data_IF_313109496060
#
_entry.id   IF_313109496060
#
_cell.length_a   1.000
_cell.length_b   1.000
_cell.length_c   1.000
_cell.angle_alpha   90.00
_cell.angle_beta   90.00
_cell.angle_gamma   90.00
#
_symmetry.space_group_name_H-M   'P 1'
#
loop_
_entity.id
_entity.type
_entity.pdbx_description
1 polymer ?
#
# COMPACT_ATOMS: atom_id res chain seq x y z
N UNK A 1 35.11 -16.44 22.17
CA UNK A 1 33.81 -16.65 21.83
C UNK A 1 32.88 -15.58 21.47
N UNK A 2 32.81 -15.18 20.25
CA UNK A 2 32.22 -13.92 20.43
C UNK A 2 30.51 -14.69 19.32
N UNK A 3 29.36 -14.81 19.82
CA UNK A 3 28.00 -14.91 19.22
C UNK A 3 27.76 -13.58 18.30
N UNK A 4 27.76 -13.61 17.10
CA UNK A 4 26.91 -12.82 15.99
C UNK A 4 25.52 -12.51 16.44
N UNK A 5 25.22 -11.65 16.73
CA UNK A 5 23.88 -11.25 16.64
C UNK A 5 23.65 -11.08 15.21
N UNK A 6 23.30 -12.23 14.33
CA UNK A 6 22.49 -11.56 12.92
C UNK A 6 20.99 -11.46 13.30
N UNK A 7 20.73 -11.08 14.23
CA UNK A 7 19.16 -10.16 14.77
C UNK A 7 18.54 -9.00 14.06
N UNK A 8 18.19 -8.70 13.64
CA UNK A 8 17.77 -7.47 12.63
C UNK A 8 18.48 -7.53 11.13
N UNK A 9 18.04 -7.82 10.12
CA UNK A 9 17.38 -7.16 8.51
C UNK A 9 16.61 -8.22 8.19
N UNK A 10 15.47 -7.78 8.48
CA UNK A 10 14.24 -8.08 7.57
C UNK A 10 13.04 -7.27 7.71
N UNK A 11 13.64 -5.95 8.08
CA UNK A 11 12.64 -4.98 8.54
C UNK A 11 11.64 -4.45 7.07
N UNK A 12 10.66 -4.67 7.18
CA UNK A 12 9.67 -4.18 6.04
C UNK A 12 10.49 -3.09 5.33
N UNK A 13 11.29 -3.23 4.13
CA UNK A 13 11.71 -2.23 2.77
C UNK A 13 10.27 -2.76 2.48
N UNK A 14 9.48 -2.00 2.01
CA UNK A 14 8.68 -1.36 1.58
C UNK A 14 8.92 -0.28 0.92
N UNK A 15 10.22 -1.03 -0.43
CA UNK A 15 10.68 0.36 -1.36
C UNK A 15 12.53 -0.16 -1.23
N UNK A 16 12.48 -0.42 -2.21
CA UNK A 16 13.60 -0.40 -2.81
C UNK A 16 13.70 -2.30 -2.99
N UNK A 17 13.44 -3.17 -3.96
CA UNK A 17 14.36 -4.18 -4.37
C UNK A 17 15.37 -4.02 -5.11
N UNK A 18 16.70 -3.61 -4.34
CA UNK A 18 17.93 -3.60 -5.29
C UNK A 18 18.33 -4.88 -5.75
N UNK A 19 17.87 -5.40 -6.67
CA UNK A 19 18.16 -6.45 -7.86
C UNK A 19 19.75 -5.86 -7.97
N UNK A 20 21.06 -5.95 -7.51
CA UNK A 20 22.72 -5.75 -8.06
C UNK A 20 22.50 -7.22 -9.08
N UNK A 21 22.38 -6.31 -10.39
CA UNK A 21 22.72 -7.19 -11.51
C UNK A 21 24.42 -7.01 -11.33
N UNK A 22 25.04 -8.17 -11.28
CA UNK A 22 26.61 -8.39 -11.31
C UNK A 22 27.51 -8.64 -12.72
N UNK A 23 27.37 -7.37 -12.57
CA UNK A 23 28.46 -7.05 -14.03
C UNK A 23 29.79 -6.82 -13.13
N UNK A 24 30.65 -7.94 -13.22
CA UNK A 24 32.06 -8.07 -12.85
C UNK A 24 32.94 -7.15 -13.44
N UNK A 25 33.06 -6.04 -13.36
CA UNK A 25 34.66 -5.25 -14.19
C UNK A 25 35.36 -4.55 -13.12
N UNK A 26 36.54 -5.07 -12.95
CA UNK A 26 37.84 -3.92 -11.98
C UNK A 26 37.39 -2.63 -11.65
N UNK A 27 37.76 -2.98 -10.53
CA UNK A 27 37.60 -1.79 -9.06
C UNK A 27 37.84 -0.49 -9.37
N UNK A 28 38.34 0.89 -9.86
CA UNK A 28 38.78 1.77 -9.34
C UNK A 28 37.93 2.32 -8.29
N UNK A 29 38.62 2.44 -6.79
CA UNK A 29 37.92 2.93 -5.42
C UNK A 29 37.45 4.18 -5.04
N UNK A 30 37.21 5.03 -6.06
CA UNK A 30 36.74 6.10 -5.73
C UNK A 30 35.86 7.03 -6.25
N UNK A 31 34.77 6.80 -6.89
CA UNK A 31 33.82 7.43 -7.25
C UNK A 31 32.10 6.69 -6.97
N UNK A 32 31.40 7.80 -6.03
CA UNK A 32 30.31 7.44 -6.00
C UNK A 32 29.61 6.63 -6.93
N UNK A 33 29.28 5.29 -7.05
CA UNK A 33 28.41 4.81 -8.34
C UNK A 33 26.95 5.29 -8.28
N UNK A 34 26.43 6.05 -9.39
CA UNK A 34 25.25 6.66 -9.47
C UNK A 34 24.36 5.36 -9.93
N UNK A 35 23.42 4.93 -9.70
CA UNK A 35 22.75 3.66 -9.85
C UNK A 35 21.50 3.97 -10.85
N UNK A 36 21.19 3.63 -11.84
CA UNK A 36 20.03 3.58 -12.68
C UNK A 36 19.25 2.42 -12.77
N UNK A 37 18.26 2.52 -12.03
CA UNK A 37 16.96 1.06 -12.23
C UNK A 37 15.82 0.96 -12.74
N UNK A 38 15.24 0.04 -13.53
CA UNK A 38 14.14 -0.16 -14.39
C UNK A 38 13.66 -1.42 -13.58
N UNK A 39 12.46 -1.17 -12.89
CA UNK A 39 11.75 -2.62 -12.26
C UNK A 39 10.49 -2.38 -12.49
N UNK A 40 9.34 -3.08 -12.25
CA UNK A 40 8.00 -2.93 -12.15
C UNK A 40 7.41 -4.53 -11.98
N UNK A 41 6.29 -4.68 -11.95
CA UNK A 41 4.90 -5.83 -12.34
C UNK A 41 4.17 -5.44 -13.22
N UNK A 42 3.65 -7.00 -13.24
CA UNK A 42 2.50 -6.96 -14.14
C UNK A 42 1.55 -8.14 -13.68
N UNK A 43 0.27 -7.91 -13.29
CA UNK A 43 -0.62 -8.70 -12.86
C UNK A 43 -1.85 -8.85 -13.53
N UNK A 44 -2.23 -10.08 -13.26
CA UNK A 44 -3.26 -10.58 -13.95
C UNK A 44 -4.10 -11.65 -12.50
N UNK A 45 -5.78 -11.25 -13.13
CA UNK A 45 -6.63 -12.38 -12.11
C UNK A 45 -7.38 -12.81 -12.33
N UNK A 46 -8.10 -14.00 -12.07
CA UNK A 46 -9.46 -14.54 -11.58
C UNK A 46 -9.89 -14.37 -11.08
N UNK A 47 -11.33 -13.74 -10.54
CA UNK A 47 -12.41 -14.12 -9.31
C UNK A 47 -13.75 -14.23 -9.59
N UNK A 48 -13.98 -15.45 -8.57
CA UNK A 48 -15.46 -16.09 -8.70
C UNK A 48 -15.90 -15.45 -7.24
N UNK A 49 -17.27 -14.87 -7.07
CA UNK A 49 -17.70 -15.03 -5.87
C UNK A 49 -18.54 -16.32 -6.05
N UNK A 50 -19.27 -16.84 -4.87
CA UNK A 50 -20.19 -17.45 -4.69
C UNK A 50 -21.76 -17.14 -4.43
N UNK A 51 -21.66 -15.64 -4.95
CA UNK A 51 -23.23 -15.39 -4.95
C UNK A 51 -23.19 -15.36 -6.54
N UNK A 52 -24.77 -15.16 -6.98
CA UNK A 52 -24.97 -14.15 -8.83
C UNK A 52 -24.24 -13.16 -9.48
N UNK A 53 -24.29 -12.31 -8.07
CA UNK A 53 -24.02 -11.01 -8.88
C UNK A 53 -22.27 -10.65 -8.43
N UNK A 54 -21.85 -10.11 -9.50
CA UNK A 54 -20.44 -10.01 -9.94
C UNK A 54 -19.50 -8.62 -9.21
N UNK A 55 -20.83 -8.06 -8.30
CA UNK A 55 -20.01 -7.13 -8.01
C UNK A 55 -18.95 -6.92 -6.59
N UNK A 56 -17.43 -7.12 -6.09
CA UNK A 56 -17.12 -7.19 -4.95
C UNK A 56 -17.74 -6.13 -4.17
N UNK A 57 -17.94 -5.70 -2.81
CA UNK A 57 -17.97 -4.43 -2.10
C UNK A 57 -16.54 -3.46 -2.61
N UNK A 58 -16.80 -2.00 -2.20
CA UNK A 58 -16.17 -1.14 -2.68
C UNK A 58 -14.40 -1.03 -2.39
N UNK A 59 -14.07 -2.17 -2.26
CA UNK A 59 -12.59 -2.26 -1.84
C UNK A 59 -11.95 -2.22 -3.44
N UNK A 60 -10.97 -1.67 -3.35
CA UNK A 60 -10.31 -1.47 -4.50
C UNK A 60 -9.49 -2.81 -4.48
N UNK A 61 -9.26 -3.57 -6.24
CA UNK A 61 -8.57 -4.27 -6.83
C UNK A 61 -9.21 -5.62 -7.02
N UNK A 62 -9.66 -6.11 -7.86
CA UNK A 62 -9.98 -7.45 -7.91
C UNK A 62 -11.58 -7.23 -7.76
N UNK A 63 -12.22 -6.82 -8.71
CA UNK A 63 -13.43 -5.63 -7.90
C UNK A 63 -14.65 -7.29 -8.95
N UNK A 64 -13.89 -7.80 -10.08
CA UNK A 64 -14.68 -8.17 -11.42
C UNK A 64 -14.87 -9.50 -11.16
N UNK A 65 -15.80 -10.64 -11.52
CA UNK A 65 -15.67 -11.97 -11.54
C UNK A 65 -14.98 -12.35 -12.86
N UNK A 66 -14.15 -13.03 -13.16
CA UNK A 66 -14.30 -13.75 -14.23
C UNK A 66 -12.49 -13.32 -14.17
N UNK A 67 -12.37 -13.50 -15.63
CA UNK A 67 -10.45 -12.93 -16.12
C UNK A 67 -10.29 -11.59 -16.53
N UNK A 68 -9.51 -11.15 -15.44
CA UNK A 68 -9.49 -9.57 -15.62
C UNK A 68 -7.65 -9.23 -15.48
N UNK A 69 -7.63 -8.07 -16.15
CA UNK A 69 -6.11 -7.64 -16.05
C UNK A 69 -6.28 -6.66 -14.36
N UNK A 70 -4.79 -7.04 -13.70
CA UNK A 70 -4.75 -6.14 -12.42
C UNK A 70 -3.57 -4.89 -13.17
N UNK A 71 -2.74 -4.50 -12.81
CA UNK A 71 -2.12 -3.69 -13.69
C UNK A 71 -0.79 -3.54 -14.06
N UNK A 72 -0.49 -2.91 -14.76
CA UNK A 72 0.92 -2.82 -15.15
C UNK A 72 1.72 -1.60 -14.22
N UNK A 73 2.75 -1.57 -13.63
CA UNK A 73 3.49 -0.35 -13.53
C UNK A 73 5.19 -0.75 -13.84
N UNK A 74 5.60 0.23 -14.22
CA UNK A 74 6.75 0.60 -14.87
C UNK A 74 7.48 1.89 -13.56
N UNK A 75 8.73 1.04 -13.32
CA UNK A 75 9.19 2.13 -12.36
C UNK A 75 11.00 2.29 -12.85
N UNK A 76 11.13 3.85 -12.84
CA UNK A 76 12.76 4.43 -13.33
C UNK A 76 13.24 5.17 -11.91
N UNK A 77 14.05 4.88 -11.70
CA UNK A 77 14.73 5.39 -10.63
C UNK A 77 16.23 5.80 -10.92
N UNK A 78 16.53 6.69 -10.31
CA UNK A 78 18.33 7.46 -10.75
C UNK A 78 18.31 7.68 -9.43
N UNK A 79 19.95 6.69 -8.66
CA UNK A 79 20.27 7.12 -7.48
C UNK A 79 21.64 7.92 -7.44
N UNK A 80 22.17 8.89 -6.82
CA UNK A 80 23.16 9.75 -7.15
C UNK A 80 24.14 9.83 -6.12
N UNK A 81 24.55 10.29 -5.99
CA UNK A 81 25.49 10.98 -4.38
C UNK A 81 24.53 11.62 -3.67
N UNK A 82 24.13 12.36 -4.04
CA UNK A 82 23.30 13.04 -3.18
C UNK A 82 21.93 13.95 -3.62
N UNK A 83 21.31 13.13 -4.69
CA UNK A 83 20.25 13.37 -5.52
C UNK A 83 19.84 12.07 -6.28
N UNK A 84 18.43 12.10 -6.15
CA UNK A 84 18.00 11.24 -7.20
C UNK A 84 16.25 11.14 -7.82
N UNK A 85 15.69 10.54 -8.38
CA UNK A 85 14.34 10.79 -8.87
C UNK A 85 13.57 9.21 -8.81
N UNK A 86 12.17 9.39 -8.67
CA UNK A 86 11.74 8.35 -9.15
C UNK A 86 10.68 8.67 -9.84
N UNK A 87 10.30 7.48 -11.16
CA UNK A 87 8.88 8.11 -11.97
C UNK A 87 8.34 6.46 -12.05
N UNK A 88 7.43 6.40 -11.66
CA UNK A 88 6.38 5.14 -11.55
C UNK A 88 5.15 5.66 -12.14
N UNK A 89 4.81 4.74 -13.56
CA UNK A 89 3.77 4.79 -14.05
C UNK A 89 2.70 3.48 -14.33
N UNK A 90 1.82 3.68 -13.82
CA UNK A 90 0.79 2.09 -14.04
C UNK A 90 -0.43 2.19 -15.30
N UNK A 91 -0.71 1.24 -15.59
CA UNK A 91 -1.87 0.95 -16.52
C UNK A 91 -2.53 -0.11 -16.24
N UNK A 92 -3.68 -0.49 -16.68
CA UNK A 92 -4.43 -1.35 -16.71
C UNK A 92 -5.66 -0.69 -15.79
N UNK A 93 -6.69 -1.89 -15.35
CA UNK A 93 -7.91 -1.51 -13.89
C UNK A 93 -7.24 -0.62 -12.86
N UNK A 94 -6.41 -1.55 -12.13
CA UNK A 94 -5.98 -1.51 -10.86
C UNK A 94 -5.04 -0.01 -10.61
N UNK A 95 -4.34 -0.11 -11.75
CA UNK A 95 -3.83 1.52 -12.01
C UNK A 95 -4.44 2.34 -11.86
N UNK A 96 -5.52 2.49 -12.73
CA UNK A 96 -6.55 3.45 -13.11
C UNK A 96 -6.63 3.40 -11.66
N UNK A 97 -7.53 2.82 -10.74
CA UNK A 97 -7.94 3.26 -9.45
C UNK A 97 -6.75 3.63 -8.21
N UNK A 98 -5.77 3.41 -8.61
CA UNK A 98 -4.48 3.54 -7.42
C UNK A 98 -4.44 4.97 -7.50
N UNK A 99 -4.48 6.03 -9.83
CA UNK A 99 -4.36 7.29 -9.68
C UNK A 99 -5.82 7.78 -9.74
N UNK A 100 -6.75 7.45 -8.88
CA UNK A 100 -8.33 7.84 -9.23
C UNK A 100 -8.54 9.58 -8.88
N UNK A 101 -7.94 10.09 -8.23
CA UNK A 101 -8.27 11.38 -8.21
C UNK A 101 -6.63 12.49 -9.19
N UNK A 102 -6.28 11.86 -9.88
CA UNK A 102 -5.79 12.57 -10.93
C UNK A 102 -5.99 13.32 -11.93
N UNK A 103 -5.52 14.23 -11.97
CA UNK A 103 -6.63 14.92 -12.95
C UNK A 103 -5.46 15.21 -14.50
N UNK A 104 -6.45 15.55 -15.50
CA UNK A 104 -5.60 14.94 -16.79
C UNK A 104 -5.35 13.62 -17.28
N UNK A 105 -5.74 13.78 -18.89
CA UNK A 105 -5.19 11.98 -19.38
C UNK A 105 -3.54 11.72 -19.38
N UNK A 106 -2.95 12.74 -18.92
CA UNK A 106 -1.32 12.14 -18.62
C UNK A 106 -0.98 11.87 -16.99
N UNK A 107 -1.69 12.42 -16.28
CA UNK A 107 -1.49 12.29 -15.15
C UNK A 107 -2.19 10.86 -14.19
N UNK A 108 -3.06 10.63 -15.37
CA UNK A 108 -3.90 9.39 -14.91
C UNK A 108 -3.32 8.26 -14.93
N UNK A 109 -2.04 7.93 -15.27
CA UNK A 109 -1.02 7.22 -15.13
C UNK A 109 0.28 7.39 -14.04
N UNK A 110 -0.01 8.44 -13.46
CA UNK A 110 1.23 8.61 -12.58
C UNK A 110 0.96 8.03 -11.25
N UNK A 111 1.76 7.28 -10.97
CA UNK A 111 1.62 6.78 -9.91
C UNK A 111 2.78 7.35 -8.34
N UNK A 112 4.25 7.40 -8.55
CA UNK A 112 4.62 8.43 -8.24
C UNK A 112 5.62 9.35 -9.61
N UNK A 113 5.78 10.67 -8.91
CA UNK A 113 6.89 11.11 -9.65
C UNK A 113 7.47 12.35 -8.69
N UNK A 114 8.70 12.12 -8.10
CA UNK A 114 9.03 12.82 -6.93
C UNK A 114 10.76 12.78 -7.55
N UNK A 115 11.48 13.86 -6.92
CA UNK A 115 12.91 13.81 -6.85
C UNK A 115 13.07 14.55 -5.21
N UNK A 116 14.62 13.85 -5.05
CA UNK A 116 15.19 14.05 -3.50
C UNK A 116 16.59 14.53 -3.61
N UNK A 117 16.80 15.17 -2.50
CA UNK A 117 18.31 15.98 -2.75
C UNK A 117 18.30 15.64 -0.77
N UNK A 118 19.63 14.86 -0.08
CA UNK A 118 20.38 14.61 0.60
C UNK A 118 20.89 15.98 1.09
N UNK A 119 20.37 16.58 1.98
CA UNK A 119 20.84 17.90 2.40
C UNK A 119 22.13 17.52 3.31
N UNK A 120 21.92 16.62 4.57
CA UNK A 120 23.11 16.22 5.36
C UNK A 120 23.06 14.45 4.95
N UNK A 121 24.25 14.07 5.97
CA UNK A 121 23.79 12.52 6.58
C UNK A 121 22.74 12.30 7.38
N UNK A 122 21.75 11.19 6.68
CA UNK A 122 20.70 11.08 7.42
C UNK A 122 19.35 12.20 7.42
N UNK A 123 19.53 13.15 6.74
CA UNK A 123 18.53 14.17 6.22
C UNK A 123 18.53 14.47 4.55
N UNK A 124 16.81 14.36 4.35
CA UNK A 124 16.98 14.23 2.82
C UNK A 124 15.48 14.92 3.37
N UNK A 125 15.37 15.72 1.78
CA UNK A 125 14.29 16.70 1.35
C UNK A 125 13.77 16.02 -0.12
N UNK A 126 12.23 15.66 -0.02
CA UNK A 126 11.52 14.65 -1.15
C UNK A 126 10.48 16.31 -1.70
N UNK A 127 10.17 16.25 -2.70
CA UNK A 127 9.55 17.14 -3.52
C UNK A 127 8.67 16.39 -5.03
N UNK A 128 7.33 16.10 -4.99
CA UNK A 128 7.10 15.51 -5.96
C UNK A 128 5.41 14.76 -5.56
N UNK A 129 4.68 13.90 -5.95
CA UNK A 129 4.01 12.97 -6.01
C UNK A 129 4.93 11.84 -5.30
N UNK A 130 4.05 11.28 -4.56
CA UNK A 130 4.79 9.83 -3.86
C UNK A 130 3.75 9.39 -3.10
N UNK A 131 3.75 8.14 -2.98
CA UNK A 131 2.84 6.89 -2.26
C UNK A 131 2.93 7.20 -0.93
N UNK A 132 1.55 7.18 -0.15
CA UNK A 132 1.21 7.63 1.19
C UNK A 132 2.22 6.85 2.09
N UNK A 133 2.35 7.60 3.08
CA UNK A 133 2.63 7.43 4.42
C UNK A 133 2.12 6.53 5.60
N UNK A 134 0.67 6.55 5.12
CA UNK A 134 -0.14 6.05 6.14
C UNK A 134 -0.79 4.04 5.24
N UNK A 135 -1.23 3.86 6.44
CA UNK A 135 -1.66 2.36 6.37
C UNK A 135 -0.61 1.21 6.01
N UNK A 136 -1.20 0.07 5.90
CA UNK A 136 0.05 -0.89 6.12
C UNK A 136 0.45 -1.39 4.35
N UNK A 137 -0.90 -1.48 3.90
CA UNK A 137 -0.90 -2.13 2.76
C UNK A 137 -0.37 -0.95 1.19
N UNK A 138 0.10 -1.44 0.48
CA UNK A 138 0.65 -0.45 -0.67
C UNK A 138 -0.32 -0.87 -2.06
N UNK A 139 0.37 0.23 -3.47
CA UNK A 139 -0.54 -0.51 -4.62
C UNK A 139 -0.44 -1.30 -4.41
N UNK A 140 1.25 -2.08 -5.09
CA UNK A 140 2.02 -3.08 -5.76
C UNK A 140 1.19 -4.10 -4.79
N UNK A 141 0.10 -4.71 -6.20
CA UNK A 141 0.42 -6.47 -5.47
C UNK A 141 1.75 -7.14 -5.29
N UNK A 142 2.34 -7.44 -5.44
CA UNK A 142 3.75 -8.02 -5.25
C UNK A 142 4.38 -7.71 -4.13
N UNK A 143 4.41 -6.34 -3.51
CA UNK A 143 4.84 -5.84 -1.99
C UNK A 143 3.92 -6.23 -1.15
N UNK A 144 2.19 -6.32 -1.47
CA UNK A 144 1.13 -6.76 -0.02
C UNK A 144 1.08 -8.49 -0.14
N UNK A 145 1.01 -8.76 0.97
CA UNK A 145 1.47 -10.45 1.32
C UNK A 145 -0.33 -10.97 0.25
N UNK A 146 -1.57 -10.16 0.85
CA UNK A 146 -2.59 -10.35 0.59
C UNK A 146 -3.12 -9.63 -0.60
N UNK A 147 -3.38 -10.38 -2.39
CA UNK A 147 -3.62 -9.91 -3.74
C UNK A 147 -5.12 -8.98 -3.14
N UNK A 148 -6.12 -9.15 -3.07
CA UNK A 148 -7.35 -7.92 -2.37
C UNK A 148 -6.63 -6.88 -1.34
N UNK A 149 -7.11 -6.07 -1.20
CA UNK A 149 -7.01 -4.97 -0.36
C UNK A 149 -8.16 -4.71 0.91
N UNK A 150 -7.46 -4.54 2.16
CA UNK A 150 -8.26 -3.72 3.39
C UNK A 150 -9.32 -2.51 2.71
N UNK A 151 -10.39 -2.62 3.82
CA UNK A 151 -11.39 -1.46 3.84
C UNK A 151 -10.07 -0.21 4.07
N UNK A 152 -9.27 -0.40 5.23
CA UNK A 152 -8.80 0.59 5.67
C UNK A 152 -8.05 1.26 4.50
N UNK A 153 -7.11 0.49 4.06
CA UNK A 153 -6.77 0.43 2.59
C UNK A 153 -7.30 1.39 1.19
N UNK A 154 -8.30 1.06 0.96
CA UNK A 154 -9.46 1.38 -0.15
C UNK A 154 -9.79 2.50 -0.16
N UNK A 155 -10.16 2.93 1.45
CA UNK A 155 -10.51 4.54 1.89
C UNK A 155 -9.61 5.12 2.66
N UNK A 156 -8.22 4.89 3.18
CA UNK A 156 -7.76 5.63 2.96
C UNK A 156 -6.79 6.53 1.95
N UNK A 157 -5.51 7.24 2.33
CA UNK A 157 -4.82 7.81 1.23
C UNK A 157 -4.10 7.02 0.30
N UNK A 158 -4.09 7.22 -0.89
CA UNK A 158 -3.04 6.47 -1.53
C UNK A 158 -1.64 6.99 -2.39
N UNK A 159 -2.21 8.24 -2.04
CA UNK A 159 -0.64 9.28 -2.72
C UNK A 159 -0.88 10.72 -2.55
N UNK A 160 0.33 11.64 -2.18
CA UNK A 160 0.83 12.71 -2.05
C UNK A 160 1.10 13.70 -2.92
N UNK A 161 0.35 14.76 -2.92
CA UNK A 161 2.19 15.72 -3.66
C UNK A 161 1.97 16.75 -3.21
N UNK A 162 3.50 16.86 -2.48
CA UNK A 162 3.78 17.81 -1.93
C UNK A 162 5.42 18.07 -1.64
N UNK A 163 5.75 18.66 -0.60
CA UNK A 163 7.45 18.31 0.35
C UNK A 163 7.50 17.57 1.26
N UNK A 164 8.16 17.15 1.31
CA UNK A 164 8.58 16.60 2.78
C UNK A 164 10.14 16.02 3.29
N UNK A 165 10.31 16.31 4.49
CA UNK A 165 11.99 15.91 5.19
C UNK A 165 11.95 14.80 5.54
N UNK A 166 12.60 14.00 5.31
CA UNK A 166 13.07 12.59 6.52
C UNK A 166 14.47 12.81 6.91
N UNK A 167 14.18 12.17 8.81
CA UNK A 167 15.14 12.17 9.52
C UNK A 167 15.51 10.75 9.99
N UNK A 168 17.14 9.97 9.19
CA UNK A 168 17.21 9.35 9.82
C UNK A 168 17.97 9.55 11.06
N UNK A 169 17.16 9.68 12.28
CA UNK A 169 17.89 9.72 13.55
C UNK A 169 19.35 9.10 14.33
N UNK A 170 18.39 7.34 13.97
CA UNK A 170 19.41 6.39 14.01
C UNK A 170 18.83 5.16 13.01
N UNK A 171 19.30 4.02 13.63
CA UNK A 171 18.94 2.98 12.77
C UNK A 171 17.87 2.42 13.23
N UNK A 172 17.14 2.57 14.38
CA UNK A 172 15.96 2.09 14.74
C UNK A 172 14.92 3.33 14.78
N UNK A 173 15.30 4.85 14.92
CA UNK A 173 14.37 6.07 15.12
C UNK A 173 14.46 6.41 13.35
N UNK A 174 13.48 7.12 13.42
CA UNK A 174 13.27 8.01 12.13
C UNK A 174 11.84 8.76 12.16
N UNK A 175 12.08 9.89 11.46
CA UNK A 175 10.78 11.02 11.75
C UNK A 175 10.64 11.45 10.12
N UNK A 176 9.81 11.78 9.56
CA UNK A 176 9.00 12.20 8.81
C UNK A 176 8.19 13.66 9.26
N UNK A 177 8.60 14.61 8.11
CA UNK A 177 7.18 15.93 8.15
C UNK A 177 7.16 16.04 6.73
N UNK A 178 6.17 16.35 6.60
CA UNK A 178 5.45 17.21 5.49
C UNK A 178 4.56 18.49 5.23
N UNK A 179 4.47 19.02 4.06
CA UNK A 179 3.40 19.79 3.41
C UNK A 179 2.66 19.38 2.57
N UNK A 180 1.26 18.88 1.95
CA UNK A 180 0.51 18.34 1.05
C UNK A 180 -0.22 19.03 0.61
N UNK A 181 -0.56 18.95 -0.51
CA UNK A 181 -1.86 18.81 -1.15
C UNK A 181 -3.28 18.12 -0.59
N UNK A 182 -3.99 18.19 -0.90
CA UNK A 182 -5.59 17.02 -0.72
C UNK A 182 -5.16 15.74 -1.39
N UNK A 183 -4.65 14.85 -0.80
CA UNK A 183 -4.60 13.54 -0.91
C UNK A 183 -5.08 13.13 -2.35
N UNK A 184 -4.37 12.25 -2.78
CA UNK A 184 -4.69 11.64 -4.18
C UNK A 184 -4.78 12.33 -5.06
N UNK A 185 -4.60 13.42 -5.26
CA UNK A 185 -4.25 14.59 -6.61
C UNK A 185 -2.70 14.82 -7.24
N UNK A 186 -2.62 14.79 -8.14
CA UNK A 186 -1.40 15.23 -9.05
C UNK A 186 -1.01 16.44 -9.11
N UNK A 187 -1.77 17.30 -8.94
CA UNK A 187 -1.98 18.96 -9.06
C UNK A 187 -2.32 19.38 -7.82
N UNK A 188 -2.06 20.92 -7.43
CA UNK A 188 -3.11 21.51 -6.53
C UNK A 188 -4.14 22.24 -6.87
N UNK A 189 -5.05 22.23 -6.17
CA UNK A 189 -6.42 21.90 -6.14
C UNK A 189 -6.85 23.25 -6.44
N UNK A 190 -7.77 24.35 -6.62
CA UNK A 190 -8.53 25.51 -6.06
C UNK A 190 -8.78 25.96 -5.11
N UNK A 191 -8.65 24.90 -4.11
CA UNK A 191 -9.78 25.46 -3.02
C UNK A 191 -8.59 25.95 -1.70
N UNK A 192 -6.94 25.58 -2.32
CA UNK A 192 -6.01 25.77 -1.46
C UNK A 192 -5.96 25.46 -0.15
N UNK A 193 -6.30 23.52 -0.23
CA UNK A 193 -5.98 22.90 0.39
C UNK A 193 -4.24 22.53 1.00
N UNK A 194 -4.12 22.27 1.96
CA UNK A 194 -2.90 22.53 2.79
C UNK A 194 -2.91 21.05 4.34
N UNK A 195 -2.40 20.05 3.77
CA UNK A 195 -2.41 19.03 4.97
C UNK A 195 -0.78 19.57 5.21
N UNK A 196 -0.56 18.85 7.11
CA UNK A 196 0.64 18.42 7.18
C UNK A 196 0.14 17.41 7.54
N UNK A 197 1.55 17.06 7.06
CA UNK A 197 2.00 15.11 7.82
C UNK A 197 3.44 14.59 8.96
N UNK A 198 3.00 13.80 9.11
CA UNK A 198 4.15 13.58 10.41
C UNK A 198 4.41 11.71 10.01
N UNK A 199 5.38 11.41 10.25
CA UNK A 199 5.83 9.97 10.79
C UNK A 199 6.53 9.76 11.60
N UNK A 200 6.45 9.02 12.82
CA UNK A 200 7.53 8.86 13.50
C UNK A 200 7.45 7.01 13.46
N UNK A 201 9.10 7.08 12.91
CA UNK A 201 9.08 5.32 13.09
C UNK A 201 10.18 4.98 14.46
N UNK A 202 9.75 3.97 14.73
CA UNK A 202 10.41 3.30 16.20
C UNK A 202 10.03 1.33 15.60
N UNK A 203 11.81 0.99 15.58
CA UNK A 203 12.17 -0.28 16.10
C UNK A 203 11.00 -0.95 15.07
N UNK A 204 11.08 -0.36 13.27
CA UNK A 204 9.62 -0.73 12.39
C UNK A 204 8.80 -0.83 13.00
N UNK A 205 7.91 0.24 13.82
CA UNK A 205 6.78 0.46 14.09
C UNK A 205 6.79 2.14 13.70
N UNK A 206 5.23 1.95 13.31
CA UNK A 206 5.52 3.79 12.30
C UNK A 206 3.91 4.37 13.18
N UNK A 207 3.94 5.54 13.65
CA UNK A 207 3.01 6.54 14.05
C UNK A 207 2.49 7.58 13.15
N UNK A 208 1.92 7.16 12.15
CA UNK A 208 1.71 8.75 11.26
C UNK A 208 0.24 9.76 11.44
N UNK A 209 0.35 10.57 10.99
CA UNK A 209 -0.60 11.66 11.39
C UNK A 209 -0.49 12.76 9.98
N UNK A 210 -1.83 12.95 9.61
CA UNK A 210 -2.03 13.88 8.50
C UNK A 210 -3.33 14.28 9.11
N UNK A 211 -3.05 15.70 9.05
CA UNK A 211 -4.31 16.83 9.45
C UNK A 211 -3.87 18.31 8.28
N UNK A 212 -5.05 18.54 7.96
CA UNK A 212 -5.88 18.88 6.97
C UNK A 212 -6.84 20.09 7.27
N UNK A 213 -7.74 20.96 6.52
CA UNK A 213 -8.76 21.99 6.90
C UNK A 213 -9.86 20.72 7.09
N UNK A 214 -10.22 20.14 6.49
CA UNK A 214 -11.33 18.87 6.65
C UNK A 214 -11.16 17.91 6.87
N UNK A 215 -9.83 17.18 6.79
CA UNK A 215 -9.67 16.04 7.03
C UNK A 215 -8.18 15.83 8.50
N UNK A 216 -8.49 14.32 9.34
CA UNK A 216 -7.42 14.45 10.00
C UNK A 216 -7.89 12.25 10.66
N UNK A 217 -6.14 12.04 9.87
CA UNK A 217 -6.07 10.67 10.40
C UNK A 217 -4.76 10.68 11.25
N UNK A 218 -5.17 9.62 12.25
CA UNK A 218 -3.97 9.17 12.72
C UNK A 218 -4.01 7.29 12.42
N UNK A 219 -2.72 6.83 11.86
CA UNK A 219 -2.24 5.54 11.74
C UNK A 219 -1.47 5.04 12.64
N UNK A 220 -1.36 3.83 13.08
CA UNK A 220 -0.58 2.65 13.15
C UNK A 220 -0.25 1.74 12.23
N UNK A 221 1.22 1.70 11.90
CA UNK A 221 1.71 0.69 11.23
C UNK A 221 2.77 -0.09 11.47
N UNK A 222 2.86 -1.51 11.76
CA UNK A 222 4.07 -2.16 11.97
C UNK A 222 3.95 -3.25 11.86
N UNK A 223 5.04 -4.51 12.40
CA UNK A 223 5.08 -5.46 12.48
C UNK A 223 6.14 -6.22 13.33
N UNK A 224 6.21 -7.76 13.97
CA UNK A 224 6.98 -8.16 14.67
C UNK A 224 7.31 -9.97 14.19
N UNK A 225 8.13 -9.80 13.78
CA UNK A 225 8.71 -11.50 13.44
C UNK A 225 8.93 -11.70 14.86
N UNK A 226 7.99 -12.47 14.99
CA UNK A 226 7.73 -13.75 16.15
C UNK A 226 8.45 -15.02 16.10
N UNK A 227 9.09 -15.32 14.89
CA UNK A 227 9.77 -15.94 14.68
C UNK A 227 10.58 -16.42 13.50
N UNK A 228 11.49 -16.75 13.02
CA UNK A 228 12.03 -17.40 11.51
C UNK A 228 11.11 -17.03 10.63
N UNK A 229 10.00 -17.99 10.77
CA UNK A 229 9.08 -17.98 9.97
C UNK A 229 7.70 -17.76 10.00
N UNK A 230 7.46 -16.94 11.81
CA UNK A 230 6.44 -16.62 11.11
C UNK A 230 6.21 -14.64 12.12
N UNK A 231 5.94 -14.12 10.88
CA UNK A 231 5.47 -12.64 10.95
C UNK A 231 3.58 -12.16 11.10
N UNK A 232 3.86 -11.12 12.13
CA UNK A 232 2.64 -10.58 12.54
C UNK A 232 2.70 -9.30 12.00
N UNK A 233 2.17 -8.57 10.72
CA UNK A 233 1.41 -7.21 10.63
C UNK A 233 0.22 -7.11 11.60
N UNK A 234 0.40 -5.33 11.74
CA UNK A 234 -0.32 -4.51 12.34
C UNK A 234 -0.62 -3.15 11.55
N UNK A 235 -1.98 -2.93 11.42
CA UNK A 235 -2.72 -1.90 11.07
C UNK A 235 -3.67 -1.29 12.03
N UNK A 236 -3.81 0.14 12.50
CA UNK A 236 -4.70 0.55 13.05
C UNK A 236 -4.65 1.94 12.60
N UNK A 237 -6.37 2.42 12.55
CA UNK A 237 -6.26 4.05 11.60
C UNK A 237 -8.03 4.09 12.21
N UNK A 238 -7.60 5.68 12.45
CA UNK A 238 -8.91 6.47 12.21
C UNK A 238 -8.80 7.67 11.55
N UNK A 239 -10.01 7.69 10.71
CA UNK A 239 -9.80 9.41 10.05
C UNK A 239 -11.36 10.03 10.57
N UNK A 240 -11.39 11.24 10.16
CA UNK A 240 -12.03 12.30 10.33
C UNK A 240 -12.24 13.24 9.48
N UNK A 241 -13.48 13.60 8.61
CA UNK A 241 -13.81 14.37 7.36
C UNK A 241 -14.28 15.51 7.85
N UNK A 242 -14.66 16.58 7.59
CA UNK A 242 -15.65 17.09 7.45
C UNK A 242 -17.19 16.97 7.69
N UNK A 243 -17.95 16.94 8.58
CA UNK A 243 -19.16 17.00 9.43
C UNK A 243 -19.06 15.80 9.78
N UNK A 244 -18.11 15.52 10.27
CA UNK A 244 -17.79 14.22 11.45
C UNK A 244 -17.93 13.41 11.11
N UNK A 245 -17.65 12.84 9.29
CA UNK A 245 -17.68 11.92 8.96
C UNK A 245 -16.49 10.79 8.84
N UNK A 246 -16.59 9.94 8.57
CA UNK A 246 -15.11 8.86 8.52
C UNK A 246 -15.18 7.75 8.90
N UNK A 247 -13.47 7.39 9.53
CA UNK A 247 -13.76 5.78 9.18
C UNK A 247 -12.74 5.50 10.63
N UNK A 248 -12.31 4.22 11.15
CA UNK A 248 -12.09 3.86 11.87
C UNK A 248 -11.64 2.27 11.93
N UNK A 249 -10.43 1.51 12.42
CA UNK A 249 -10.02 0.57 11.58
C UNK A 249 -9.37 -0.50 12.48
N UNK A 250 -8.95 -1.73 12.37
CA UNK A 250 -7.60 -2.78 12.90
C UNK A 250 -7.19 -3.78 11.85
N UNK A 251 -6.24 -4.25 11.51
CA UNK A 251 -6.18 -5.46 10.85
C UNK A 251 -5.17 -5.71 11.10
N UNK A 252 -5.41 -7.46 11.57
CA UNK A 252 -3.86 -8.10 11.67
C UNK A 252 -3.78 -9.41 10.40
N UNK A 253 -2.06 -9.00 10.26
CA UNK A 253 -2.11 -9.41 8.89
C UNK A 253 -0.82 -11.07 9.52
N UNK A 254 -1.11 -12.02 10.26
CA UNK A 254 0.31 -13.03 10.75
C UNK A 254 0.04 -14.01 8.97
N UNK A 255 1.22 -14.21 9.21
CA UNK A 255 2.51 -14.91 7.99
C UNK A 255 2.95 -16.07 8.08
N UNK A 256 2.94 -17.20 7.80
CA UNK A 256 3.70 -18.24 8.03
C UNK A 256 4.24 -18.11 6.80
N UNK A 257 5.77 -18.70 7.33
CA UNK A 257 6.95 -18.90 5.83
C UNK A 257 7.05 -20.20 6.28
N UNK A 258 6.89 -21.09 5.06
CA UNK A 258 6.87 -22.66 5.14
C UNK A 258 7.95 -23.21 4.13
N UNK A 259 8.60 -22.62 3.57
CA UNK A 259 9.76 -22.73 2.56
C UNK A 259 9.82 -21.44 2.00
N UNK A 260 11.02 -21.66 1.12
CA UNK A 260 11.59 -20.98 -0.05
C UNK A 260 10.65 -19.87 -0.93
N UNK A 261 9.78 -21.04 -1.03
CA UNK A 261 8.40 -20.97 -2.31
C UNK A 261 7.03 -21.00 -2.08
N UNK A 262 6.92 -20.65 -0.58
CA UNK A 262 5.75 -20.77 -0.10
C UNK A 262 5.66 -20.32 0.60
N UNK A 263 4.35 -19.29 1.01
CA UNK A 263 4.33 -18.57 2.61
C UNK A 263 2.49 -18.68 2.24
N UNK A 264 1.98 -18.73 3.70
CA UNK A 264 0.61 -18.45 3.77
C UNK A 264 0.23 -17.71 4.83
N UNK A 265 -0.70 -16.73 4.53
CA UNK A 265 -1.05 -15.79 5.71
C UNK A 265 -2.55 -15.11 5.44
N UNK A 266 -2.96 -14.65 6.47
CA UNK A 266 -4.44 -14.56 7.09
C UNK A 266 -4.49 -12.75 6.80
N UNK A 267 -5.54 -12.16 6.87
CA UNK A 267 -5.60 -10.62 7.15
C UNK A 267 -7.15 -11.38 7.70
N UNK A 268 -7.44 -10.26 9.26
CA UNK A 268 -8.51 -10.25 10.04
C UNK A 268 -8.95 -8.70 10.05
N UNK A 269 -9.50 -7.80 9.53
CA UNK A 269 -10.19 -6.79 9.42
C UNK A 269 -11.10 -6.69 10.50
N UNK A 270 -12.07 -5.48 11.43
CA UNK A 270 -12.70 -4.83 11.30
C UNK A 270 -12.43 -3.40 10.81
N UNK A 271 -13.69 -2.59 10.18
CA UNK A 271 -13.75 -1.35 9.28
C UNK A 271 -15.30 -0.90 10.28
N UNK A 272 -14.88 0.17 10.83
CA UNK A 272 -16.05 1.01 10.92
C UNK A 272 -16.66 2.36 10.33
N UNK A 273 -17.40 2.74 9.87
CA UNK A 273 -17.72 3.88 9.37
C UNK A 273 -18.60 4.75 10.24
N UNK A 274 -18.87 5.82 10.50
CA UNK A 274 -19.29 7.33 10.93
C UNK A 274 -20.00 7.83 10.02
N UNK A 275 -21.40 8.67 10.07
CA UNK A 275 -22.42 9.01 9.67
C UNK A 275 -22.48 9.16 8.05
N UNK A 276 -22.25 8.14 7.67
CA UNK A 276 -22.39 7.69 6.15
C UNK A 276 -21.50 8.19 5.56
N UNK A 277 -19.76 7.75 5.84
CA UNK A 277 -18.54 7.83 5.09
C UNK A 277 -18.93 7.47 3.64
N UNK A 278 -19.73 6.54 2.89
CA UNK A 278 -19.81 6.26 1.89
C UNK A 278 -18.79 4.54 1.48
N UNK A 279 -18.20 4.12 2.55
CA UNK A 279 -17.44 2.82 2.50
C UNK A 279 -18.54 1.90 2.21
N UNK A 280 -19.36 1.76 2.75
CA UNK A 280 -20.19 0.63 3.27
C UNK A 280 -21.51 0.79 3.03
N UNK A 281 -22.16 2.34 3.82
CA UNK A 281 -23.83 2.75 3.49
C UNK A 281 -23.65 4.05 2.72
N UNK A 282 -24.56 4.98 2.51
CA UNK A 282 -24.57 5.83 2.13
C UNK A 282 -25.47 7.40 3.69
N UNK A 283 -25.89 6.62 4.49
CA UNK A 283 -26.22 7.02 5.65
C UNK A 283 -26.03 6.36 6.54
N UNK A 284 -25.53 6.81 7.62
CA UNK A 284 -25.91 6.87 9.22
C UNK A 284 -24.39 5.67 9.31
N UNK A 285 -24.80 4.83 10.52
CA UNK A 285 -23.33 4.49 10.75
C UNK A 285 -22.77 2.23 10.26
N UNK A 286 -22.20 2.36 9.66
CA UNK A 286 -21.90 0.98 9.62
C UNK A 286 -20.66 0.10 9.88
N UNK A 287 -20.67 -1.25 9.77
CA UNK A 287 -19.57 -1.95 10.66
C UNK A 287 -19.12 -3.33 9.32
N UNK A 288 -18.06 -3.43 8.93
CA UNK A 288 -17.62 -4.61 8.51
C UNK A 288 -16.68 -5.51 9.12
N UNK A 289 -16.42 -6.94 8.73
CA UNK A 289 -15.48 -7.71 9.24
C UNK A 289 -15.11 -8.40 8.29
N UNK A 290 -13.82 -8.36 7.62
CA UNK A 290 -13.36 -9.51 6.78
C UNK A 290 -12.50 -10.30 7.21
N UNK A 291 -11.96 -11.42 6.90
CA UNK A 291 -11.55 -12.54 6.58
C UNK A 291 -10.64 -12.97 5.21
N UNK A 292 -9.22 -12.71 5.29
CA UNK A 292 -9.41 -13.33 3.89
C UNK A 292 -7.57 -13.98 4.13
N UNK A 293 -7.73 -15.57 3.51
CA UNK A 293 -6.45 -16.31 3.53
C UNK A 293 -5.87 -16.36 2.22
N UNK A 294 -4.41 -16.17 2.12
CA UNK A 294 -4.01 -16.24 0.71
C UNK A 294 -2.34 -16.96 0.89
N UNK A 295 -2.66 -18.02 -0.04
CA UNK A 295 -1.42 -18.41 -0.37
C UNK A 295 -0.61 -17.76 -1.19
N UNK A 296 0.96 -17.36 -0.81
CA UNK A 296 1.97 -17.30 -1.59
C UNK A 296 2.47 -18.09 -2.30
N UNK A 297 2.74 -18.58 -3.50
CA UNK A 297 3.79 -19.14 -4.29
C UNK A 297 4.41 -18.35 -5.02
N UNK A 298 6.26 -18.63 -5.02
CA UNK A 298 7.06 -17.75 -5.93
C UNK A 298 8.15 -18.60 -6.14
N UNK A 299 8.05 -18.39 -7.91
CA UNK A 299 9.14 -19.42 -8.67
C UNK A 299 9.86 -18.13 -9.79
N UNK A 300 11.00 -17.77 -9.35
CA UNK A 300 11.78 -16.94 -10.48
C UNK A 300 11.07 -15.52 -9.72
N UNK A 301 10.60 -14.95 -11.09
CA UNK A 301 9.88 -13.23 -11.17
C UNK A 301 8.32 -13.78 -11.32
N UNK A 302 8.06 -15.09 -10.78
CA UNK A 302 6.71 -15.78 -10.45
C UNK A 302 6.10 -15.80 -9.45
N UNK A 303 5.06 -14.74 -9.32
CA UNK A 303 4.25 -14.90 -7.64
C UNK A 303 3.08 -15.29 -8.56
N UNK A 304 2.22 -16.05 -7.48
CA UNK A 304 1.23 -17.18 -7.58
C UNK A 304 0.51 -16.91 -6.04
N UNK A 305 -0.78 -16.12 -6.07
CA UNK A 305 -1.48 -15.84 -5.27
C UNK A 305 -2.93 -16.38 -4.94
N UNK A 306 -3.18 -17.90 -4.95
CA UNK A 306 -4.67 -18.42 -4.43
C UNK A 306 -5.48 -17.26 -3.29
N UNK A 307 -6.57 -17.09 -3.65
CA UNK A 307 -6.77 -16.49 -2.25
C UNK A 307 -8.34 -16.39 -1.61
N UNK A 308 -9.11 -16.81 -0.58
CA UNK A 308 -10.46 -16.97 -0.10
C UNK A 308 -11.02 -15.79 1.07
N UNK A 309 -12.03 -15.03 0.51
CA UNK A 309 -12.39 -13.96 1.41
C UNK A 309 -13.30 -13.94 1.79
N UNK A 310 -13.87 -13.66 2.85
CA UNK A 310 -15.17 -13.52 3.45
C UNK A 310 -15.83 -12.37 4.10
N UNK A 311 -16.38 -11.41 3.49
CA UNK A 311 -16.80 -10.01 4.25
C UNK A 311 -18.09 -10.39 5.04
N UNK A 312 -18.53 -9.66 5.59
CA UNK A 312 -19.33 -9.62 6.60
C UNK A 312 -19.88 -8.55 7.61
N UNK A 313 -21.18 -7.57 6.72
CA UNK A 313 -21.26 -6.24 7.35
C UNK A 313 -22.63 -6.18 8.07
N UNK A 314 -22.69 -5.20 8.85
CA UNK A 314 -23.62 -4.73 9.69
C UNK A 314 -25.30 -4.70 9.00
N UNK A 315 -25.22 -4.67 7.43
CA UNK A 315 -26.00 -3.98 6.78
C UNK A 315 -25.76 -4.94 5.51
N UNK A 316 -26.96 -5.01 4.66
CA UNK A 316 -26.93 -5.55 3.35
C UNK A 316 -26.81 -4.88 2.10
N UNK A 317 -25.20 -4.72 1.90
CA UNK A 317 -24.59 -4.00 1.07
C UNK A 317 -23.78 -4.43 -0.01
N UNK A 318 -23.91 -6.24 0.51
CA UNK A 318 -23.46 -6.82 -0.82
C UNK A 318 -24.80 -7.25 -1.70
N UNK A 319 -24.22 -6.33 -3.06
CA UNK A 319 -25.32 -7.34 -4.41
C UNK A 319 -24.67 -8.62 -4.47
N UNK A 320 -26.08 -9.22 -4.68
CA UNK A 320 -26.23 -10.84 -4.65
C UNK A 320 -26.90 -11.17 -6.07
N UNK A 321 -27.47 -10.23 -6.48
CA UNK A 321 -28.68 -10.60 -7.15
C UNK A 321 -28.88 -8.84 -8.05
N UNK A 322 -29.33 -8.52 -9.24
CA UNK A 322 -29.64 -7.20 -9.83
C UNK A 322 -30.47 -6.92 -8.68
N UNK A 323 -31.60 -7.48 -7.78
CA UNK A 323 -32.58 -7.64 -7.03
C UNK A 323 -32.51 -7.27 -5.42
N UNK A 324 -31.47 -8.19 -5.12
CA UNK A 324 -31.19 -8.92 -4.06
C UNK A 324 -29.61 -8.43 -3.16
N UNK A 325 -29.61 -7.94 -2.06
CA UNK A 325 -28.43 -7.60 -1.43
C UNK A 325 -28.71 -8.06 -0.19
N UNK A 326 -27.46 -8.62 0.14
CA UNK A 326 -26.80 -9.42 1.68
C UNK A 326 -25.92 -8.79 2.50
N UNK A 327 -26.12 -9.38 3.88
CA UNK A 327 -24.78 -8.97 4.93
C UNK A 327 -23.47 -9.85 4.71
N UNK A 328 -23.61 -10.86 4.02
CA UNK A 328 -22.21 -11.21 3.69
C UNK A 328 -21.68 -11.61 2.41
N UNK A 329 -20.78 -11.40 1.96
CA UNK A 329 -19.97 -11.79 0.63
C UNK A 329 -18.79 -12.62 0.38
N UNK A 330 -18.79 -14.26 -0.03
CA UNK A 330 -17.27 -14.91 -0.05
C UNK A 330 -17.05 -14.83 -1.61
N UNK A 331 -15.92 -14.86 -1.41
CA UNK A 331 -15.36 -14.52 -2.96
C UNK A 331 -13.55 -15.37 -3.27
N UNK A 332 -13.45 -16.33 -4.08
CA UNK A 332 -11.90 -16.63 -4.69
C UNK A 332 -11.16 -15.68 -5.09
N UNK A 333 -10.19 -15.41 -5.27
CA UNK A 333 -9.22 -14.53 -6.10
C UNK A 333 -8.24 -15.95 -6.51
N UNK A 334 -7.64 -15.49 -7.79
CA UNK A 334 -6.48 -16.18 -7.99
C UNK A 334 -5.46 -15.40 -8.82
N UNK A 335 -4.43 -14.58 -8.61
CA UNK A 335 -3.57 -13.83 -9.32
C UNK A 335 -2.43 -14.46 -9.54
N UNK A 336 -1.60 -13.82 -10.15
CA UNK A 336 -0.69 -14.09 -11.07
C UNK A 336 -0.23 -12.77 -11.61
N UNK A 337 1.34 -12.28 -10.79
CA UNK A 337 1.96 -11.47 -10.96
C UNK A 337 3.50 -11.66 -11.60
N UNK A 338 3.73 -10.85 -12.26
CA UNK A 338 5.48 -11.20 -12.40
C UNK A 338 5.58 -9.80 -12.28
N UNK A 339 7.00 -10.27 -11.93
CA UNK A 339 7.86 -8.86 -11.58
C UNK A 339 9.44 -8.61 -11.94
N UNK A 340 10.35 -7.37 -12.63
CA UNK A 340 11.02 -7.50 -13.38
C UNK A 340 12.17 -6.30 -12.73
#
# INVERSE_FOLDING_TARGET
>A
MKKSNKFFTRVFICTMMTFTAINAQDTDDSVPQSTFNFSGTIDTYFRSSFTEDPVAPGTSFANLNGFSLGMANFIVSYEGEKSGFVADVVFGPRGSDAVFGSVGNSSEMVNQLYAYYNIAEGVSITLGNFNTFLGYEVISPAANFNYSTSYMFSYGPFSHTGAKVDFSISEDVSLMIGVFNQTDQTEANYDRYTAFGAQLGLYGQYINLLAGDEYFQLDYTGGFDLSDSFFLGINATTATLAGDTGFAGIALYPQLTTSDSFAIGLRGEFFSETDGFGALVSEGDADNFSLTLTGSFTSGNFMFKPELRLDSASSEIFAISPTETSESLTSFVMAMIYTF
#
